data_IF_931312169190
#
_entry.id   IF_931312169190
#
_cell.length_a   1.000
_cell.length_b   1.000
_cell.length_c   1.000
_cell.angle_alpha   90.00
_cell.angle_beta   90.00
_cell.angle_gamma   90.00
#
_symmetry.space_group_name_H-M   'P 1'
#
loop_
_entity.id
_entity.type
_entity.pdbx_description
1 polymer ?
#
# COMPACT_ATOMS: atom_id res chain seq x y z
N UNK A 1 -25.31 -19.93 -21.91
CA UNK A 1 -25.54 -20.95 -20.67
C UNK A 1 -24.16 -21.10 -20.14
N UNK A 2 -22.82 -20.91 -20.60
CA UNK A 2 -21.27 -21.25 -20.41
C UNK A 2 -20.79 -20.47 -19.71
N UNK A 3 -21.38 -18.60 -20.28
CA UNK A 3 -20.90 -17.45 -20.37
C UNK A 3 -21.46 -16.82 -18.95
N UNK A 4 -23.20 -17.43 -18.36
CA UNK A 4 -23.81 -16.98 -17.01
C UNK A 4 -22.76 -18.01 -16.00
N UNK A 5 -22.17 -19.18 -16.13
CA UNK A 5 -21.78 -20.31 -15.24
C UNK A 5 -20.44 -19.70 -15.35
N UNK A 6 -19.29 -18.87 -16.04
CA UNK A 6 -18.08 -19.00 -15.87
C UNK A 6 -18.34 -17.34 -14.95
N UNK A 7 -18.80 -16.75 -14.84
CA UNK A 7 -19.77 -15.44 -14.23
C UNK A 7 -19.91 -15.72 -13.11
N UNK A 8 -20.81 -16.48 -12.78
CA UNK A 8 -21.23 -17.00 -11.64
C UNK A 8 -19.84 -17.40 -10.46
N UNK A 9 -18.95 -18.26 -11.19
CA UNK A 9 -18.04 -19.12 -10.73
C UNK A 9 -16.66 -17.89 -10.06
N UNK A 10 -16.54 -16.74 -11.17
CA UNK A 10 -15.74 -15.58 -10.98
C UNK A 10 -16.45 -14.86 -9.64
N UNK A 11 -17.47 -14.67 -9.22
CA UNK A 11 -18.40 -13.99 -8.09
C UNK A 11 -18.17 -14.61 -6.96
N UNK A 12 -18.43 -16.35 -7.17
CA UNK A 12 -18.42 -17.38 -5.75
C UNK A 12 -16.67 -16.86 -5.50
N UNK A 13 -15.47 -17.36 -6.36
CA UNK A 13 -14.21 -16.59 -5.53
C UNK A 13 -14.22 -15.33 -5.32
N UNK A 14 -14.22 -14.67 -5.56
CA UNK A 14 -14.87 -12.40 -5.01
C UNK A 14 -15.03 -12.99 -3.55
N UNK A 15 -16.47 -13.96 -3.28
CA UNK A 15 -17.05 -13.88 -2.24
C UNK A 15 -16.15 -15.07 -1.23
N UNK A 16 -15.26 -15.96 -1.91
CA UNK A 16 -14.85 -17.01 -0.54
C UNK A 16 -13.13 -15.69 -0.33
N UNK A 17 -12.56 -15.23 -1.24
CA UNK A 17 -11.94 -14.00 -0.94
C UNK A 17 -12.16 -13.45 0.08
N UNK A 18 -13.15 -12.49 -0.02
CA UNK A 18 -13.77 -11.84 0.81
C UNK A 18 -13.67 -12.96 2.48
N UNK A 19 -14.59 -14.10 2.52
CA UNK A 19 -14.83 -14.40 3.44
C UNK A 19 -13.16 -14.92 4.47
N UNK A 20 -12.40 -15.18 3.29
CA UNK A 20 -11.19 -15.60 3.97
C UNK A 20 -10.30 -14.36 4.61
N UNK A 21 -10.35 -13.30 3.90
CA UNK A 21 -10.01 -11.71 4.64
C UNK A 21 -10.52 -11.75 6.09
N UNK A 22 -11.77 -11.67 5.84
CA UNK A 22 -12.32 -11.32 7.22
C UNK A 22 -12.21 -12.26 8.12
N UNK A 23 -11.35 -13.36 8.18
CA UNK A 23 -11.51 -14.34 8.81
C UNK A 23 -9.16 -14.37 8.84
N UNK A 24 -9.01 -13.13 8.79
CA UNK A 24 -7.50 -13.23 8.41
C UNK A 24 -6.55 -14.11 7.46
N UNK A 25 -7.24 -15.12 7.14
CA UNK A 25 -6.59 -16.15 6.26
C UNK A 25 -6.12 -15.82 4.79
N UNK A 26 -4.67 -14.72 4.73
CA UNK A 26 -4.30 -14.33 3.73
C UNK A 26 -3.92 -14.75 2.09
N UNK A 27 -3.64 -15.99 2.64
CA UNK A 27 -2.86 -17.10 1.92
C UNK A 27 -4.43 -17.67 1.13
N UNK A 28 -4.81 -17.81 1.84
CA UNK A 28 -6.61 -18.53 1.01
C UNK A 28 -7.03 -17.58 0.37
N UNK A 29 -7.26 -16.46 0.77
CA UNK A 29 -7.84 -15.10 0.42
C UNK A 29 -7.17 -14.52 -0.73
N UNK A 30 -5.59 -15.05 -1.07
CA UNK A 30 -5.06 -14.66 -2.02
C UNK A 30 -5.04 -15.43 -3.47
N UNK A 31 -4.85 -16.89 -2.99
CA UNK A 31 -5.75 -18.09 -3.73
C UNK A 31 -6.71 -17.63 -4.74
N UNK A 32 -8.27 -17.35 -3.80
CA UNK A 32 -9.62 -17.01 -3.87
C UNK A 32 -9.17 -16.02 -5.05
N UNK A 33 -8.84 -14.61 -4.86
CA UNK A 33 -8.84 -13.47 -5.89
C UNK A 33 -7.77 -13.72 -6.77
N UNK A 34 -6.64 -14.12 -6.98
CA UNK A 34 -5.98 -14.63 -8.31
C UNK A 34 -6.49 -15.54 -9.21
N UNK A 35 -8.02 -16.48 -8.19
CA UNK A 35 -9.02 -17.23 -8.85
C UNK A 35 -10.12 -16.20 -10.02
N UNK A 36 -10.04 -15.69 -8.94
CA UNK A 36 -11.54 -15.06 -9.18
C UNK A 36 -11.26 -13.81 -10.55
N UNK A 37 -9.76 -13.20 -10.50
CA UNK A 37 -8.76 -12.25 -11.81
C UNK A 37 -8.73 -13.14 -13.19
N UNK A 38 -9.01 -14.65 -12.93
CA UNK A 38 -9.13 -15.25 -14.23
C UNK A 38 -10.11 -15.11 -15.20
N UNK A 39 -11.39 -14.69 -14.63
CA UNK A 39 -13.00 -14.51 -14.62
C UNK A 39 -13.27 -12.94 -15.15
N UNK A 40 -12.46 -12.56 -14.26
CA UNK A 40 -12.36 -10.67 -14.38
C UNK A 40 -10.68 -10.41 -14.08
N UNK A 41 -10.41 -9.79 -15.28
CA UNK A 41 -8.85 -9.63 -15.60
C UNK A 41 -8.45 -8.23 -15.69
N UNK A 42 -9.63 -7.05 -15.48
CA UNK A 42 -9.62 -5.83 -15.42
C UNK A 42 -10.49 -5.41 -14.51
N UNK A 43 -10.24 -5.96 -13.35
CA UNK A 43 -11.28 -5.68 -12.27
C UNK A 43 -10.04 -5.03 -11.05
N UNK A 44 -9.88 -3.88 -10.89
CA UNK A 44 -8.47 -3.05 -10.01
C UNK A 44 -9.16 -3.42 -8.38
N UNK A 45 -10.11 -3.52 -8.26
CA UNK A 45 -10.43 -3.98 -6.44
C UNK A 45 -9.88 -5.38 -6.38
N UNK A 46 -9.49 -6.18 -7.36
CA UNK A 46 -9.00 -7.71 -7.13
C UNK A 46 -8.09 -7.75 -7.19
N UNK A 47 -7.15 -6.89 -7.71
CA UNK A 47 -5.80 -6.45 -7.81
C UNK A 47 -5.67 -6.04 -6.35
N UNK A 48 -6.06 -4.98 -6.25
CA UNK A 48 -6.02 -4.13 -5.16
C UNK A 48 -5.68 -5.54 -3.84
N UNK A 49 -7.06 -6.51 -3.50
CA UNK A 49 -6.61 -7.15 -2.48
C UNK A 49 -5.33 -8.07 -2.29
N UNK A 50 -5.55 -8.58 -3.97
CA UNK A 50 -3.92 -9.48 -4.04
C UNK A 50 -3.06 -8.79 -3.59
N UNK A 51 -2.72 -7.31 -3.72
CA UNK A 51 -1.57 -6.65 -3.11
C UNK A 51 -1.59 -6.48 -1.76
N UNK A 52 -2.88 -6.18 -1.03
CA UNK A 52 -3.11 -6.68 0.42
C UNK A 52 -2.76 -8.19 0.80
N UNK A 53 -3.39 -9.20 0.47
CA UNK A 53 -2.97 -10.28 1.12
C UNK A 53 -1.53 -10.68 0.68
N UNK A 54 -0.78 -10.22 -0.35
CA UNK A 54 0.68 -10.35 -0.62
C UNK A 54 1.29 -9.94 0.54
N UNK A 55 1.28 -8.56 0.96
CA UNK A 55 1.78 -7.53 1.68
C UNK A 55 1.99 -8.71 3.29
N UNK A 56 0.68 -8.88 3.56
CA UNK A 56 0.74 -9.81 4.80
C UNK A 56 1.24 -11.41 4.59
N UNK A 57 0.85 -12.31 3.67
CA UNK A 57 1.90 -12.79 3.50
C UNK A 57 3.53 -12.51 3.52
N UNK A 58 3.97 -11.57 2.97
CA UNK A 58 5.27 -11.20 3.28
C UNK A 58 5.95 -11.12 4.58
N UNK A 59 4.65 -10.70 5.81
CA UNK A 59 5.29 -10.51 6.81
C UNK A 59 5.33 -11.96 7.60
N UNK A 60 4.27 -12.68 7.18
CA UNK A 60 4.44 -14.32 7.58
C UNK A 60 5.19 -14.89 7.49
N UNK A 61 5.97 -15.15 6.11
CA UNK A 61 7.08 -15.71 5.43
C UNK A 61 8.33 -15.12 6.48
N UNK A 62 8.29 -14.13 7.40
CA UNK A 62 9.40 -13.76 8.19
C UNK A 62 9.47 -14.65 9.54
N UNK A 63 8.18 -15.11 9.90
CA UNK A 63 8.21 -15.69 11.65
C UNK A 63 8.99 -16.94 10.83
N UNK A 64 8.71 -17.54 9.97
CA UNK A 64 9.16 -18.81 9.72
C UNK A 64 10.84 -19.39 9.77
N UNK A 65 11.47 -18.29 10.20
CA UNK A 65 13.23 -18.58 10.27
C UNK A 65 14.13 -19.41 9.63
N UNK A 66 13.25 -19.96 8.29
CA UNK A 66 13.98 -20.37 7.55
C UNK A 66 15.15 -20.01 6.17
N UNK A 67 15.82 -20.31 5.58
CA UNK A 67 16.92 -19.97 5.04
C UNK A 67 15.94 -19.80 3.32
N UNK A 68 15.01 -20.51 3.11
CA UNK A 68 14.05 -19.65 2.19
C UNK A 68 13.20 -18.72 2.54
N UNK A 69 13.19 -18.20 4.21
CA UNK A 69 12.12 -17.22 4.09
C UNK A 69 12.47 -15.39 3.67
N UNK A 70 13.71 -15.41 3.09
CA UNK A 70 13.65 -14.09 2.38
C UNK A 70 13.28 -13.47 0.93
N UNK A 71 13.39 -15.07 0.21
CA UNK A 71 13.54 -14.91 -0.96
C UNK A 71 11.43 -15.40 -1.24
N UNK A 72 11.23 -16.04 0.00
CA UNK A 72 9.80 -16.29 0.06
C UNK A 72 8.78 -14.64 0.47
N UNK A 73 9.45 -14.44 1.13
CA UNK A 73 9.64 -12.88 1.34
C UNK A 73 9.18 -11.54 0.38
N UNK A 74 10.70 -11.64 -0.37
CA UNK A 74 10.65 -11.14 -1.56
C UNK A 74 9.66 -11.09 -2.67
N UNK A 75 9.38 -12.54 -2.75
CA UNK A 75 8.39 -13.18 -3.98
C UNK A 75 6.61 -12.32 -3.43
N UNK A 76 6.66 -12.28 -2.08
CA UNK A 76 5.17 -11.75 -1.63
C UNK A 76 5.16 -9.90 -1.97
N UNK A 77 6.50 -9.54 -1.42
CA UNK A 77 6.21 -8.14 -2.21
C UNK A 77 6.15 -7.68 -3.18
N UNK A 78 6.98 -8.54 -4.61
CA UNK A 78 6.96 -8.04 -5.90
C UNK A 78 5.70 -8.63 -6.33
N UNK A 79 4.46 -9.87 -6.10
CA UNK A 79 3.61 -9.74 -6.13
C UNK A 79 2.65 -8.51 -5.49
N UNK A 80 2.88 -7.88 -4.16
CA UNK A 80 1.98 -6.96 -3.90
C UNK A 80 2.41 -5.76 -4.65
N UNK A 81 3.71 -5.48 -5.39
CA UNK A 81 4.07 -3.81 -6.19
C UNK A 81 3.19 -4.46 -7.48
N UNK A 82 3.02 -5.37 -8.36
CA UNK A 82 2.98 -6.07 -9.41
C UNK A 82 0.97 -5.63 -9.38
N UNK A 83 0.52 -6.29 -8.60
CA UNK A 83 -0.86 -6.37 -8.39
C UNK A 83 -1.49 -4.63 -7.81
N UNK A 84 -0.47 -3.93 -7.44
CA UNK A 84 -1.16 -2.29 -7.24
C UNK A 84 -0.65 -1.42 -8.40
N UNK A 85 0.16 -2.12 -9.01
CA UNK A 85 0.89 -1.02 -10.26
C UNK A 85 -0.26 -1.45 -11.71
N UNK A 86 -0.88 -2.82 -11.21
CA UNK A 86 -2.04 -3.35 -12.01
C UNK A 86 -3.72 -2.85 -12.12
N UNK A 87 -3.82 -2.43 -10.88
CA UNK A 87 -4.90 -1.63 -10.06
C UNK A 87 -4.97 -0.13 -10.54
N UNK A 88 -3.74 0.52 -10.87
CA UNK A 88 -3.59 1.95 -11.12
C UNK A 88 -3.39 1.92 -12.39
N UNK A 89 -3.11 0.80 -13.08
CA UNK A 89 -3.21 0.87 -14.37
C UNK A 89 -4.33 0.48 -15.31
N UNK A 90 -5.12 -0.02 -14.24
CA UNK A 90 -7.04 0.03 -14.71
C UNK A 90 -7.60 1.13 -14.35
N UNK A 91 -7.68 2.09 -13.67
CA UNK A 91 -7.64 3.10 -12.71
C UNK A 91 -6.76 3.69 -12.60
N UNK A 92 -6.58 5.15 -13.07
CA UNK A 92 -5.73 5.61 -12.63
C UNK A 92 -5.52 6.55 -10.86
N UNK A 93 -7.17 6.49 -10.94
CA UNK A 93 -7.35 7.44 -9.59
C UNK A 93 -7.71 6.66 -8.17
N UNK A 94 -6.86 5.67 -8.61
CA UNK A 94 -7.95 4.79 -7.62
C UNK A 94 -7.17 4.91 -5.95
N UNK A 95 -7.51 5.24 -5.08
CA UNK A 95 -6.56 5.98 -3.95
C UNK A 95 -6.01 4.49 -3.09
N UNK A 96 -6.78 3.70 -3.33
CA UNK A 96 -6.00 2.87 -2.26
C UNK A 96 -5.45 2.03 -2.70
N UNK A 97 -5.07 1.78 -4.07
CA UNK A 97 -3.59 1.38 -5.15
C UNK A 97 -2.89 2.38 -4.68
N UNK A 98 -2.87 3.59 -4.97
CA UNK A 98 -2.13 4.45 -4.49
C UNK A 98 -1.28 4.70 -3.21
N UNK A 99 -2.31 4.32 -2.49
CA UNK A 99 -2.08 4.17 -0.89
C UNK A 99 -0.75 3.34 -0.85
N UNK A 100 -1.65 1.58 -1.00
CA UNK A 100 -0.76 0.40 -1.09
C UNK A 100 0.59 1.02 -1.53
N UNK A 101 0.52 1.04 -2.75
CA UNK A 101 1.92 0.96 -2.99
C UNK A 101 2.89 2.15 -2.29
N UNK A 102 2.41 3.30 -2.44
CA UNK A 102 3.29 3.92 -1.34
C UNK A 102 3.82 3.42 -0.35
N UNK A 103 2.91 2.77 0.85
CA UNK A 103 3.31 1.75 1.55
C UNK A 103 4.60 0.95 1.89
N UNK A 104 3.88 0.24 0.60
CA UNK A 104 5.19 -0.78 -0.29
C UNK A 104 6.66 -0.70 -0.47
N UNK A 105 6.51 0.80 -1.18
CA UNK A 105 7.57 1.44 -1.43
C UNK A 105 8.71 2.36 -0.20
N UNK A 106 7.74 2.68 0.54
CA UNK A 106 8.71 3.29 1.78
C UNK A 106 9.43 2.43 2.95
N UNK A 107 8.17 1.38 3.36
CA UNK A 107 8.29 0.87 4.65
C UNK A 107 9.21 -0.81 4.14
N UNK A 108 8.44 -0.91 3.26
CA UNK A 108 8.89 -2.49 2.88
C UNK A 108 10.32 -2.63 1.96
N UNK A 109 10.50 -2.13 1.00
CA UNK A 109 11.27 -2.38 -0.46
C UNK A 109 11.95 -1.10 -0.16
N UNK A 110 12.19 -0.20 0.66
CA UNK A 110 13.20 1.17 0.79
C UNK A 110 13.55 1.64 -0.64
N UNK A 111 12.37 1.79 -1.05
CA UNK A 111 12.04 2.42 -2.64
C UNK A 111 11.35 3.69 -2.05
N UNK A 112 11.79 4.37 -1.47
CA UNK A 112 11.33 5.60 -0.94
C UNK A 112 10.65 6.61 -2.11
N UNK A 113 12.02 6.98 -3.24
CA UNK A 113 11.50 7.47 -4.14
C UNK A 113 10.82 7.28 -5.46
N UNK A 114 10.32 6.30 -5.19
CA UNK A 114 9.76 5.48 -6.42
C UNK A 114 8.21 5.40 -5.86
N UNK A 115 8.15 6.06 -4.28
CA UNK A 115 6.76 6.09 -3.53
C UNK A 115 6.36 7.50 -3.92
N UNK A 116 7.23 8.49 -4.05
CA UNK A 116 6.96 10.15 -4.27
C UNK A 116 5.45 10.23 -5.32
N UNK A 117 6.08 10.57 -6.18
CA UNK A 117 4.75 10.55 -7.58
C UNK A 117 3.50 9.68 -7.03
N UNK A 118 2.96 8.38 -6.23
CA UNK A 118 1.88 7.84 -6.51
C UNK A 118 1.25 8.62 -5.45
N UNK A 119 2.33 8.91 -4.11
CA UNK A 119 2.17 9.63 -3.06
C UNK A 119 1.12 11.14 -3.42
N UNK A 120 1.88 11.61 -4.22
CA UNK A 120 1.90 13.10 -4.56
C UNK A 120 0.21 13.29 -5.78
N UNK A 121 0.33 12.32 -6.07
CA UNK A 121 -0.90 12.02 -7.19
C UNK A 121 -2.21 11.65 -6.09
N UNK A 122 -1.88 10.91 -5.03
CA UNK A 122 -2.91 10.64 -4.27
C UNK A 122 -3.34 12.09 -3.76
N UNK A 123 -2.55 12.86 -2.97
CA UNK A 123 -2.99 14.07 -2.52
C UNK A 123 -3.47 14.83 -3.64
N UNK A 124 -3.39 14.91 -4.56
CA UNK A 124 -4.22 15.80 -5.33
C UNK A 124 -5.93 15.06 -5.92
N UNK A 125 -5.76 13.79 -5.10
CA UNK A 125 -7.09 13.02 -5.18
C UNK A 125 -8.39 13.43 -4.13
N UNK A 126 -6.92 13.24 -2.85
CA UNK A 126 -7.93 13.23 -1.82
C UNK A 126 -6.83 14.02 -1.04
N UNK A 127 -7.91 14.83 -1.03
CA UNK A 127 -6.02 16.26 -0.58
C UNK A 127 -6.00 16.56 0.80
N UNK A 128 -6.97 15.51 1.70
CA UNK A 128 -7.07 15.56 3.29
C UNK A 128 -6.48 14.55 3.86
N UNK A 129 -5.91 13.40 2.91
CA UNK A 129 -5.63 11.77 3.65
C UNK A 129 -4.19 12.39 4.05
N UNK A 130 -4.55 12.42 5.97
CA UNK A 130 -3.75 12.54 6.61
C UNK A 130 -2.64 11.28 6.77
N UNK A 131 -3.29 10.29 6.44
CA UNK A 131 -2.41 8.99 6.15
C UNK A 131 -1.30 9.12 5.09
N UNK A 132 -1.93 9.38 3.78
CA UNK A 132 -0.94 9.35 2.89
C UNK A 132 -0.08 10.47 3.00
N UNK A 133 -0.26 11.53 4.00
CA UNK A 133 0.78 12.84 3.96
C UNK A 133 1.79 12.59 4.85
N UNK A 134 1.67 11.51 5.60
CA UNK A 134 2.51 10.94 6.43
C UNK A 134 3.46 10.35 5.87
N UNK A 135 2.87 9.32 5.18
CA UNK A 135 3.60 9.01 4.23
C UNK A 135 4.84 9.10 3.21
N UNK A 136 3.99 10.13 2.83
CA UNK A 136 4.61 10.94 1.98
C UNK A 136 6.06 11.90 2.77
N UNK A 137 5.82 12.24 3.78
CA UNK A 137 6.51 12.99 4.56
C UNK A 137 7.49 12.15 4.65
N UNK A 138 7.40 10.44 5.63
CA UNK A 138 8.64 10.03 5.23
C UNK A 138 8.95 9.69 4.07
N UNK A 139 8.42 9.20 3.03
CA UNK A 139 9.30 9.36 1.47
C UNK A 139 10.19 10.59 1.39
N UNK A 140 10.01 11.75 1.68
CA UNK A 140 10.56 12.88 0.96
C UNK A 140 11.84 13.18 2.04
N UNK A 141 11.64 12.67 3.29
CA UNK A 141 13.04 12.40 4.43
C UNK A 141 14.04 11.32 4.35
N UNK A 142 13.67 9.96 3.69
CA UNK A 142 14.19 9.04 3.15
C UNK A 142 15.23 9.34 1.75
N UNK A 143 13.83 10.51 0.97
CA UNK A 143 15.41 10.66 0.11
C UNK A 143 15.84 11.96 0.09
N UNK A 144 16.20 12.85 1.31
CA UNK A 144 16.64 13.81 1.87
C UNK A 144 16.42 15.07 0.85
N UNK A 145 14.84 14.97 1.00
CA UNK A 145 14.52 16.09 0.77
C UNK A 145 13.63 16.93 1.83
N UNK A 146 14.01 17.25 2.82
CA UNK A 146 13.88 17.76 4.02
C UNK A 146 12.62 19.39 4.12
N UNK A 147 13.11 19.90 3.28
CA UNK A 147 12.19 21.17 3.06
C UNK A 147 10.91 20.62 3.02
N UNK A 148 11.12 19.50 2.04
CA UNK A 148 9.38 19.15 1.66
C UNK A 148 8.75 18.01 2.49
N UNK A 149 9.43 17.47 3.54
CA UNK A 149 9.21 16.47 4.54
C UNK A 149 8.39 17.72 5.65
N UNK A 150 9.20 18.61 5.77
CA UNK A 150 9.07 19.81 6.80
C UNK A 150 7.77 20.09 6.47
N UNK A 151 7.40 20.81 5.30
CA UNK A 151 5.95 21.44 4.64
C UNK A 151 4.98 20.20 4.58
N UNK A 152 5.08 18.84 4.54
CA UNK A 152 4.33 18.12 4.53
C UNK A 152 3.49 18.07 6.18
N UNK A 153 4.74 17.85 7.23
CA UNK A 153 4.42 17.91 8.37
C UNK A 153 3.56 18.92 8.56
N UNK A 154 4.00 20.35 8.38
CA UNK A 154 2.91 21.48 8.70
C UNK A 154 1.90 21.16 8.40
N UNK A 155 1.59 20.73 6.60
CA UNK A 155 0.25 20.84 6.43
C UNK A 155 -0.48 19.77 7.40
N UNK A 156 -0.09 18.34 7.80
CA UNK A 156 -1.04 17.76 8.80
C UNK A 156 -1.12 18.21 9.82
N UNK A 157 -0.49 18.97 10.26
CA UNK A 157 -0.51 19.63 11.70
C UNK A 157 -1.65 21.12 11.73
N UNK A 158 -1.77 21.55 9.82
CA UNK A 158 -2.75 22.30 10.32
C UNK A 158 -3.96 21.63 9.43
N UNK A 159 -3.88 20.53 9.03
CA UNK A 159 -5.50 19.85 8.81
C UNK A 159 -6.11 18.81 9.52
N UNK A 160 -5.25 17.94 10.49
CA UNK A 160 -5.55 16.92 10.86
C UNK A 160 -6.29 17.58 12.43
N UNK A 161 -7.47 17.23 12.72
CA UNK A 161 -8.32 17.17 13.90
C UNK A 161 -7.64 16.45 15.14
N UNK A 162 -7.01 15.25 14.81
CA UNK A 162 -6.39 14.88 16.02
C UNK A 162 -5.37 15.14 16.94
N UNK A 163 -5.20 15.45 17.94
CA UNK A 163 -4.40 15.63 18.75
C UNK A 163 -2.77 15.01 18.54
N UNK A 164 -3.49 13.58 19.06
CA UNK A 164 -2.15 12.31 18.47
C UNK A 164 -1.59 12.43 17.10
N UNK A 165 -2.37 12.95 16.14
CA UNK A 165 -1.30 13.00 14.82
C UNK A 165 -0.63 13.99 14.64
N UNK A 166 -1.43 15.47 15.42
CA UNK A 166 -0.57 16.44 15.69
C UNK A 166 0.46 16.74 16.50
N UNK A 167 0.04 15.85 17.62
CA UNK A 167 1.61 15.73 17.99
C UNK A 167 2.85 15.04 17.36
N UNK A 168 2.68 13.82 16.65
CA UNK A 168 3.04 12.82 16.29
C UNK A 168 3.78 13.44 14.99
N UNK A 169 3.14 14.32 14.09
CA UNK A 169 4.08 15.39 13.38
C UNK A 169 4.76 16.52 13.43
N UNK A 170 4.48 17.05 14.85
CA UNK A 170 5.33 18.45 15.68
C UNK A 170 6.66 17.21 15.72
N UNK A 171 6.55 15.44 16.46
CA UNK A 171 7.65 15.35 16.67
C UNK A 171 8.27 15.10 15.54
N UNK A 172 7.92 14.50 14.78
CA UNK A 172 8.31 14.10 13.68
C UNK A 172 9.13 14.93 12.68
N UNK A 173 8.65 16.13 12.60
CA UNK A 173 9.22 17.53 11.85
C UNK A 173 10.46 17.76 12.47
N UNK A 174 10.29 17.79 13.80
CA UNK A 174 12.04 18.10 14.70
C UNK A 174 12.72 17.13 14.28
N UNK A 175 12.87 15.86 14.17
CA UNK A 175 13.65 14.86 13.44
C UNK A 175 13.70 15.27 12.28
N UNK A 176 13.55 15.95 11.25
CA UNK A 176 13.48 16.07 10.14
C UNK A 176 14.30 17.42 10.32
N UNK A 177 14.33 18.45 10.75
CA UNK A 177 14.90 19.70 11.10
C UNK A 177 16.72 19.51 12.13
N UNK A 178 16.79 18.32 12.63
CA UNK A 178 17.51 17.85 13.26
C UNK A 178 18.47 17.61 12.61
N UNK A 179 17.92 16.64 11.80
CA UNK A 179 18.75 16.11 10.47
C UNK A 179 19.69 16.95 9.25
N UNK A 180 18.22 18.30 9.47
CA UNK A 180 18.93 18.73 7.85
C UNK A 180 19.81 20.05 8.57
N UNK A 181 19.63 19.97 9.90
CA UNK A 181 21.23 20.86 10.79
C UNK A 181 22.32 20.58 10.85
N UNK A 182 22.33 18.68 11.59
CA UNK A 182 23.07 18.65 11.79
C UNK A 182 24.23 17.77 10.69
N UNK A 183 24.12 18.46 9.21
CA UNK A 183 25.02 18.18 8.47
C UNK A 183 25.51 19.56 8.20
#
# INVERSE_FOLDING_TARGET
DLQLTNQQVGIWYKILGNRYLDNKMYGEALKAFQKALEYYPNNQNLYYWVGVCAGYMSHAAMDFGGTGSSEMKYNYLKLAEEAYLRAIEIEDRYVRALYGLGVLYVFELDESEKAIPYLEKLLTIDTKNIDAMFVLARAYYSSYEFDKAVAMYDKIIATTKSEEKKASAEENKKIVLDAAYSN
#
